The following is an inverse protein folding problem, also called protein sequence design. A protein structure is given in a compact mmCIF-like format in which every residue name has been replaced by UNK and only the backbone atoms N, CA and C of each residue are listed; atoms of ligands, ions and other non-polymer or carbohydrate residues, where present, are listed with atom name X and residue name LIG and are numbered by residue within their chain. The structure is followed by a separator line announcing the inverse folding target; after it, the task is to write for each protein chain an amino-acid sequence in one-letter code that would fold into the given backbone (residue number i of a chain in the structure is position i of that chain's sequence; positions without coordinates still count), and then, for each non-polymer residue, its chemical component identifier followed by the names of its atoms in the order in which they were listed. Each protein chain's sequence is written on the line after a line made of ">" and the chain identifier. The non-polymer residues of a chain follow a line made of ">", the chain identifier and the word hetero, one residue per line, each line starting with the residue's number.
data_IF_824047616076
#
_entry.id   IF_824047616076
#
_cell.length_a   1.000
_cell.length_b   1.000
_cell.length_c   1.000
_cell.angle_alpha   90.00
_cell.angle_beta   90.00
_cell.angle_gamma   90.00
#
_symmetry.space_group_name_H-M   'P 1'
#
loop_
_entity.id
_entity.type
_entity.pdbx_description
1 polymer ?
#
# COMPACT_ATOMS: atom_id res chain seq x y z
N UNK A 1 28.72 8.53 6.91
CA UNK A 1 27.43 8.57 7.93
C UNK A 1 26.32 9.80 7.49
N UNK A 2 25.19 9.19 7.00
CA UNK A 2 23.96 9.95 7.05
C UNK A 2 23.34 9.73 8.21
N UNK A 3 23.37 9.93 9.12
CA UNK A 3 22.08 9.79 9.97
C UNK A 3 20.89 10.81 9.75
N UNK A 4 20.30 9.87 9.25
CA UNK A 4 19.10 10.42 8.91
C UNK A 4 17.78 9.59 9.35
N UNK A 5 17.37 9.99 10.28
CA UNK A 5 16.51 11.28 11.29
C UNK A 5 15.37 10.01 11.60
N UNK A 6 14.68 10.59 12.70
CA UNK A 6 13.46 9.82 13.40
C UNK A 6 12.46 9.89 11.89
N UNK A 7 12.35 9.66 10.86
CA UNK A 7 11.42 8.91 9.66
C UNK A 7 10.39 8.57 9.53
N UNK A 8 9.10 8.76 9.80
CA UNK A 8 8.11 8.56 9.36
C UNK A 8 8.27 7.83 7.95
N UNK A 9 7.56 6.16 7.95
CA UNK A 9 8.05 5.47 6.79
C UNK A 9 6.34 5.71 6.40
N UNK A 10 5.70 5.37 4.46
CA UNK A 10 4.74 5.29 3.86
C UNK A 10 5.11 4.06 3.23
N UNK A 11 4.23 3.33 3.40
CA UNK A 11 4.30 2.03 2.74
C UNK A 11 2.43 1.95 2.32
N UNK A 12 2.77 1.41 0.41
CA UNK A 12 1.67 1.09 -0.27
C UNK A 12 0.73 -0.17 0.95
N UNK A 13 -0.31 -0.09 0.98
CA UNK A 13 -1.05 -0.96 1.78
C UNK A 13 -1.49 -2.42 0.47
N UNK A 14 -1.60 -2.25 -0.23
CA UNK A 14 -1.73 -3.43 -1.79
C UNK A 14 -2.39 -4.33 -0.84
N UNK A 15 -3.74 -4.25 -0.39
CA UNK A 15 -4.79 -4.81 -0.09
C UNK A 15 -4.32 -5.63 1.38
N UNK A 16 -3.47 -5.45 1.74
CA UNK A 16 -3.02 -6.30 3.10
C UNK A 16 -3.85 -5.86 4.49
N UNK A 17 -4.51 -6.20 5.11
CA UNK A 17 -5.11 -5.78 6.30
C UNK A 17 -4.17 -4.64 7.35
N UNK A 18 -4.09 -3.72 7.16
CA UNK A 18 -3.33 -2.50 8.35
C UNK A 18 -4.54 -2.18 9.19
N UNK A 19 -4.25 -2.92 10.39
CA UNK A 19 -5.25 -2.40 11.83
C UNK A 19 -4.40 -0.57 12.16
N UNK A 20 -4.70 -0.39 12.52
CA UNK A 20 -4.02 1.05 13.65
C UNK A 20 -3.62 0.35 15.12
N UNK A 21 -2.12 0.58 15.08
CA UNK A 21 -1.59 0.09 15.96
C UNK A 21 -0.85 -1.06 15.74
N UNK A 22 -0.81 -1.70 14.88
CA UNK A 22 -0.18 -2.95 14.32
C UNK A 22 1.11 -2.73 14.29
N UNK A 23 2.20 -3.23 14.66
CA UNK A 23 3.83 -3.31 14.29
C UNK A 23 3.97 -3.86 12.43
N UNK A 24 5.13 -3.21 12.29
CA UNK A 24 5.31 -3.18 10.74
C UNK A 24 6.80 -4.06 10.89
N UNK A 25 7.04 -5.08 10.18
CA UNK A 25 8.83 -5.52 10.18
C UNK A 25 8.93 -4.74 8.74
N UNK A 26 9.82 -3.68 8.56
CA UNK A 26 10.82 -2.96 7.61
C UNK A 26 11.52 -3.85 6.81
N UNK A 27 12.06 -5.14 7.36
CA UNK A 27 12.86 -6.33 6.71
C UNK A 27 12.43 -7.11 5.60
N UNK A 28 11.26 -7.84 6.00
CA UNK A 28 10.43 -8.77 5.71
C UNK A 28 8.52 -8.45 4.94
N UNK A 29 8.78 -6.78 5.17
CA UNK A 29 7.78 -6.23 4.83
C UNK A 29 6.10 -7.03 4.93
N UNK A 30 6.05 -7.59 6.22
CA UNK A 30 5.05 -7.65 7.38
C UNK A 30 4.58 -7.06 8.45
N UNK A 31 3.65 -7.39 8.67
CA UNK A 31 2.20 -7.57 9.55
C UNK A 31 3.13 -8.14 10.71
N UNK A 32 3.07 -7.86 11.79
CA UNK A 32 3.27 -8.70 12.79
C UNK A 32 1.61 -8.47 13.51
N UNK A 33 0.88 -9.69 13.60
CA UNK A 33 -0.35 -9.57 14.12
C UNK A 33 -0.32 -10.21 15.96
N UNK A 34 -1.12 -9.48 16.35
CA UNK A 34 -1.28 -10.52 17.71
C UNK A 34 -0.19 -9.58 18.85
N UNK A 35 0.23 -8.61 18.46
CA UNK A 35 1.52 -7.26 19.25
C UNK A 35 0.54 -6.20 18.68
N UNK A 36 0.41 -5.36 20.41
CA UNK A 36 0.22 -4.22 20.28
C UNK A 36 0.92 -2.70 21.17
N UNK A 37 1.14 -2.07 21.01
CA UNK A 37 1.83 -1.05 21.59
C UNK A 37 1.01 -0.52 22.65
N UNK A 38 -0.49 -0.64 22.49
CA UNK A 38 -1.46 0.08 23.23
C UNK A 38 -2.15 -1.32 23.22
N UNK A 39 -3.11 -0.94 24.48
CA UNK A 39 -4.18 -1.97 24.59
C UNK A 39 -5.26 -1.52 23.98
N UNK A 40 -6.31 -2.56 23.74
CA UNK A 40 -7.12 -2.46 22.88
C UNK A 40 -8.11 -1.68 23.24
N UNK A 41 -8.43 -1.35 24.04
CA UNK A 41 -9.73 -0.30 24.41
C UNK A 41 -8.87 0.79 24.96
N UNK A 42 -8.20 1.26 24.88
CA UNK A 42 -7.47 2.40 24.64
C UNK A 42 -6.87 3.21 23.52
N UNK A 43 -6.97 2.11 22.81
CA UNK A 43 -6.35 2.33 21.13
C UNK A 43 -7.63 2.71 20.74
N UNK A 44 -8.81 2.25 20.88
CA UNK A 44 -10.52 2.45 20.21
C UNK A 44 -10.76 3.39 21.13
N UNK A 45 -10.77 3.89 21.96
CA UNK A 45 -11.38 5.28 22.89
C UNK A 45 -10.29 6.37 21.73
N UNK A 46 -9.26 6.09 21.77
CA UNK A 46 -8.70 7.23 21.49
C UNK A 46 -8.22 8.12 19.44
N UNK A 47 -8.83 6.90 18.75
CA UNK A 47 -8.70 7.12 17.75
C UNK A 47 -8.95 8.69 16.93
N UNK A 48 -7.99 9.16 16.39
CA UNK A 48 -8.86 10.20 15.39
C UNK A 48 -8.97 9.93 14.02
N UNK A 49 -9.94 9.89 13.91
CA UNK A 49 -10.56 9.90 12.32
C UNK A 49 -10.83 11.36 11.75
N UNK A 50 -10.45 11.54 10.38
CA UNK A 50 -10.56 12.68 9.77
C UNK A 50 -10.83 12.05 8.37
N UNK A 51 -12.39 12.83 8.16
CA UNK A 51 -12.92 12.71 6.90
C UNK A 51 -12.08 13.41 5.77
N UNK A 52 -11.97 12.19 4.63
CA UNK A 52 -11.62 13.35 3.56
C UNK A 52 -11.87 13.20 2.30
N UNK A 53 -12.24 13.86 1.39
CA UNK A 53 -12.87 14.26 0.38
C UNK A 53 -11.69 14.36 -1.24
N UNK A 54 -11.57 13.25 -1.71
CA UNK A 54 -10.17 13.32 -2.34
C UNK A 54 -10.82 11.81 -3.87
N UNK A 55 -10.73 12.48 -4.69
CA UNK A 55 -11.02 11.61 -5.90
C UNK A 55 -9.78 11.68 -6.88
N UNK A 56 -9.68 10.82 -7.91
CA UNK A 56 -8.77 10.91 -8.95
C UNK A 56 -9.07 9.96 -9.80
N UNK A 57 -8.78 9.83 -11.09
CA UNK A 57 -8.60 9.39 -12.18
C UNK A 57 -7.38 9.10 -13.60
N UNK A 58 -7.19 7.74 -13.52
CA UNK A 58 -5.90 8.11 -14.08
C UNK A 58 -6.16 6.96 -15.54
N UNK A 59 -5.78 6.75 -16.77
CA UNK A 59 -5.63 6.00 -17.85
C UNK A 59 -4.24 5.98 -17.87
N UNK A 60 -3.74 4.69 -18.15
CA UNK A 60 -3.08 4.14 -18.05
C UNK A 60 -2.50 2.88 -19.65
N UNK A 61 -1.99 3.83 -20.56
CA UNK A 61 -1.90 2.49 -21.48
C UNK A 61 -0.47 1.54 -21.72
N UNK A 62 0.14 1.45 -20.86
CA UNK A 62 0.92 0.51 -20.60
C UNK A 62 0.69 -0.61 -19.41
N UNK A 63 1.52 -1.61 -19.87
CA UNK A 63 1.94 -2.92 -18.45
C UNK A 63 3.09 -3.77 -18.17
N UNK A 64 4.05 -2.24 -18.05
CA UNK A 64 5.29 -2.63 -17.75
C UNK A 64 4.91 -2.46 -15.92
N UNK A 65 5.93 -3.55 -15.65
CA UNK A 65 5.57 -2.91 -13.98
C UNK A 65 5.99 -2.25 -13.13
N UNK A 66 6.87 -1.58 -13.55
CA UNK A 66 7.23 -0.23 -13.64
C UNK A 66 6.08 0.83 -13.74
N UNK A 67 5.40 0.63 -14.62
CA UNK A 67 4.03 1.58 -14.79
C UNK A 67 2.96 1.15 -13.82
N UNK A 68 2.67 -0.04 -13.77
CA UNK A 68 1.44 -0.61 -12.72
C UNK A 68 2.02 -0.07 -11.14
N UNK A 69 3.29 -0.20 -11.18
CA UNK A 69 4.03 0.24 -9.03
C UNK A 69 3.41 1.62 -9.23
N UNK A 70 4.06 2.40 -10.55
CA UNK A 70 3.56 4.12 -10.59
C UNK A 70 1.96 3.90 -10.31
N UNK A 71 1.32 3.46 -10.87
CA UNK A 71 -0.36 3.66 -11.05
C UNK A 71 -0.80 3.78 -9.02
N UNK A 72 -0.30 2.51 -8.59
CA UNK A 72 -0.31 2.21 -7.22
C UNK A 72 0.49 2.73 -6.60
N UNK A 73 1.31 3.83 -6.91
CA UNK A 73 2.82 4.58 -5.81
C UNK A 73 3.36 3.82 -4.76
N UNK A 74 3.49 2.43 -5.45
CA UNK A 74 4.43 1.27 -4.65
C UNK A 74 6.24 1.91 -4.95
N UNK A 75 6.38 2.15 -4.08
CA UNK A 75 8.04 2.88 -3.59
C UNK A 75 9.24 1.80 -4.44
N UNK A 76 10.33 2.08 -4.50
CA UNK A 76 10.97 0.93 -5.31
C UNK A 76 11.60 0.06 -4.57
N UNK A 77 11.80 0.21 -3.04
CA UNK A 77 11.96 -1.14 -1.80
C UNK A 77 10.74 -1.61 -1.71
N UNK A 78 9.50 -1.96 -1.21
CA UNK A 78 8.14 -2.37 -1.89
C UNK A 78 7.61 -3.05 -3.04
N UNK A 79 8.50 -2.34 -4.06
CA UNK A 79 8.55 -2.75 -5.99
C UNK A 79 9.20 -4.60 -5.84
N UNK A 80 10.62 -4.19 -5.01
CA UNK A 80 11.50 -5.20 -4.84
C UNK A 80 10.82 -6.26 -4.32
N UNK A 81 10.29 -6.16 -2.99
CA UNK A 81 9.92 -7.36 -1.60
C UNK A 81 8.63 -7.90 -2.41
N UNK A 82 7.98 -7.09 -3.22
CA UNK A 82 6.72 -7.78 -4.30
C UNK A 82 7.60 -8.64 -5.25
N UNK A 83 8.38 -8.28 -5.94
CA UNK A 83 8.74 -9.13 -7.40
C UNK A 83 9.73 -10.28 -6.05
N UNK A 84 10.26 -10.30 -5.60
CA UNK A 84 10.63 -11.48 -4.30
C UNK A 84 9.89 -12.15 -3.80
N UNK A 85 8.51 -11.93 -3.87
CA UNK A 85 7.45 -12.39 -3.47
C UNK A 85 7.49 -12.63 -1.96
N UNK A 86 7.78 -11.66 -1.07
CA UNK A 86 7.67 -11.55 0.24
C UNK A 86 6.25 -10.84 0.59
N UNK A 87 5.95 -10.19 -0.48
CA UNK A 87 4.44 -8.90 -0.15
C UNK A 87 3.07 -10.20 -1.12
N UNK A 88 2.23 -10.11 -0.66
CA UNK A 88 0.80 -10.66 -1.42
C UNK A 88 0.15 -9.28 -1.38
N UNK A 89 -0.75 -9.94 -2.70
CA UNK A 89 -1.23 -8.60 -2.73
C UNK A 89 -2.71 -9.18 -2.85
N UNK A 90 -3.27 -7.81 -2.65
CA UNK A 90 -5.01 -8.80 -2.45
C UNK A 90 -5.68 -7.40 -2.85
N UNK A 91 -7.19 -7.25 -3.33
CA UNK A 91 -8.27 -6.28 -3.94
C UNK A 91 -7.54 -6.04 -4.97
N UNK A 92 -7.59 -4.49 -5.39
CA UNK A 92 -7.36 -3.60 -6.55
C UNK A 92 -5.92 -3.78 -6.71
N UNK A 93 -5.05 -4.03 -5.80
CA UNK A 93 -3.37 -4.17 -6.08
C UNK A 93 -2.94 -5.71 -6.76
N UNK A 94 -4.10 -6.79 -6.95
CA UNK A 94 -3.91 -7.89 -8.03
C UNK A 94 -3.47 -7.42 -9.22
N UNK A 95 -3.87 -6.32 -9.90
CA UNK A 95 -3.58 -5.48 -10.81
C UNK A 95 -1.70 -5.68 -11.03
N UNK A 96 -0.73 -5.91 -10.54
CA UNK A 96 0.06 -5.75 -9.92
C UNK A 96 0.93 -7.59 -10.99
N UNK A 97 0.02 -8.45 -10.44
CA UNK A 97 0.02 -9.98 -11.22
C UNK A 97 -0.82 -9.89 -12.29
N UNK A 98 -1.43 -9.38 -12.88
CA UNK A 98 -2.27 -9.21 -14.06
C UNK A 98 -0.87 -8.62 -15.46
N UNK A 99 -1.20 -9.88 -16.15
CA UNK A 99 -0.12 -9.48 -16.97
C UNK A 99 -0.45 -9.97 -18.49
N UNK A 100 -0.44 -9.28 -19.91
CA UNK A 100 -0.77 -9.41 -21.09
C UNK A 100 0.14 -10.92 -21.35
N UNK A 101 -1.03 -11.71 -22.11
CA UNK A 101 -0.82 -13.08 -22.64
C UNK A 101 0.04 -13.39 -23.67
N UNK A 102 -0.18 -11.70 -24.49
CA UNK A 102 0.37 -11.92 -25.92
C UNK A 102 0.69 -10.44 -26.03
N UNK A 103 1.47 -10.32 -27.00
CA UNK A 103 1.85 -8.73 -27.27
C UNK A 103 1.28 -8.29 -28.47
N UNK A 104 0.46 -9.38 -29.48
CA UNK A 104 -0.95 -8.86 -30.07
C UNK A 104 -2.67 -8.47 -29.41
N UNK A 105 -2.19 -8.12 -28.39
CA UNK A 105 -3.64 -6.95 -27.90
C UNK A 105 -3.23 -5.70 -26.95
N UNK A 106 -3.82 -4.88 -27.92
CA UNK A 106 -4.21 -3.27 -27.07
C UNK A 106 -4.79 -3.14 -25.78
N UNK A 107 -4.15 -3.00 -24.84
CA UNK A 107 -4.84 -2.94 -23.32
C UNK A 107 -4.81 -1.39 -22.63
N UNK A 108 -5.73 -0.91 -21.95
CA UNK A 108 -5.74 0.41 -21.69
C UNK A 108 -6.81 0.12 -20.26
N UNK A 109 -6.02 0.73 -19.27
CA UNK A 109 -6.56 0.40 -17.94
C UNK A 109 -6.91 1.64 -17.04
N UNK A 110 -8.17 2.11 -16.80
CA UNK A 110 -8.39 2.68 -16.10
C UNK A 110 -8.56 2.99 -14.34
N UNK A 111 -7.94 3.93 -13.73
CA UNK A 111 -7.49 3.53 -12.27
C UNK A 111 -8.46 4.64 -11.81
N UNK A 112 -8.97 4.27 -10.89
CA UNK A 112 -9.87 4.99 -9.87
C UNK A 112 -9.13 4.99 -8.65
N UNK A 113 -9.12 6.05 -7.90
CA UNK A 113 -8.71 6.31 -6.65
C UNK A 113 -9.75 7.13 -6.05
N UNK A 114 -9.89 6.84 -4.98
CA UNK A 114 -11.01 7.50 -3.66
C UNK A 114 -10.13 7.45 -2.53
N UNK A 115 -10.22 8.29 -1.72
CA UNK A 115 -9.50 8.49 -0.36
C UNK A 115 -10.89 8.68 0.46
N UNK A 116 -11.59 8.82 1.34
CA UNK A 116 -12.73 9.04 2.21
C UNK A 116 -12.33 9.37 3.51
N UNK A 117 -11.15 9.02 4.12
CA UNK A 117 -10.52 9.20 5.38
C UNK A 117 -9.32 9.09 5.98
N UNK A 118 -8.41 9.71 7.08
CA UNK A 118 -7.43 9.41 7.45
C UNK A 118 -7.63 9.29 8.85
N UNK A 119 -7.01 7.85 9.60
CA UNK A 119 -7.36 7.07 11.07
C UNK A 119 -6.01 7.31 11.57
N UNK A 120 -5.88 8.09 12.54
CA UNK A 120 -4.43 7.74 13.01
C UNK A 120 -4.50 7.12 14.73
N UNK A 121 -3.96 6.26 15.48
CA UNK A 121 -3.51 6.08 17.12
C UNK A 121 -3.09 7.30 17.12
N UNK A 122 -3.59 7.09 18.89
CA UNK A 122 -3.04 8.37 19.57
C UNK A 122 -1.38 9.00 19.95
#
# INVERSE_FOLDING_TARGET
>A
MDSKGSGTMEVAALGRPFGLGMLYDCRNDSLVPGMTLWDHEDLKNHIGERPQMFNDCDIVASESIEDKSKALNVEASLKASFLSGLVEVEGSAKYLNDSKTSKNHARVTLKYQATTKSMNCP
#
